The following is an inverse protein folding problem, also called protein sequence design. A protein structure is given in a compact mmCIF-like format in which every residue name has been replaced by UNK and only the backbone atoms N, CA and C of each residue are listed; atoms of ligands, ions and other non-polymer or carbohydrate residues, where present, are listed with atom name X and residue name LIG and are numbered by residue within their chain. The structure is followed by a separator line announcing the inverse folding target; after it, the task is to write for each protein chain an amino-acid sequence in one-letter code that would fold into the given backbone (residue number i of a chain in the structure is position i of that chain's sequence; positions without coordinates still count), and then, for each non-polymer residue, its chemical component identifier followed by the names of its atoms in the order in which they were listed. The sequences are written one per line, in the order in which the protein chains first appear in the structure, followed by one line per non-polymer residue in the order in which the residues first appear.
data_IF_555801690689
#
_entry.id   IF_555801690689
#
_cell.length_a   1.000
_cell.length_b   1.000
_cell.length_c   1.000
_cell.angle_alpha   90.00
_cell.angle_beta   90.00
_cell.angle_gamma   90.00
#
_symmetry.space_group_name_H-M   'P 1'
#
loop_
_entity.id
_entity.type
_entity.pdbx_description
1 polymer ?
#
# COMPACT_ATOMS: atom_id res chain seq x y z
N UNK A 1 24.36 4.76 9.93
CA UNK A 1 23.75 5.63 8.88
C UNK A 1 22.81 6.61 9.72
N UNK A 2 22.35 7.16 9.11
CA UNK A 2 21.03 8.02 9.62
C UNK A 2 20.17 7.26 9.32
N UNK A 3 19.30 7.24 10.48
CA UNK A 3 17.99 6.41 10.20
C UNK A 3 16.73 7.31 11.16
N UNK A 4 15.62 7.85 10.36
CA UNK A 4 14.71 8.59 10.57
C UNK A 4 13.31 7.40 11.38
N UNK A 5 12.77 7.34 12.20
CA UNK A 5 11.53 6.67 12.70
C UNK A 5 10.63 6.97 12.18
N UNK A 6 9.92 7.47 11.40
CA UNK A 6 9.01 7.94 10.46
C UNK A 6 8.75 9.03 9.65
N UNK A 7 8.88 9.00 8.56
CA UNK A 7 8.49 9.82 7.47
C UNK A 7 6.59 9.56 6.99
N UNK A 8 6.38 10.84 6.95
CA UNK A 8 4.69 10.88 6.19
C UNK A 8 4.85 11.71 4.74
N UNK A 9 4.55 11.64 4.24
CA UNK A 9 4.51 11.85 2.47
C UNK A 9 3.35 11.97 1.84
N UNK A 10 2.56 13.24 0.88
CA UNK A 10 1.95 12.86 0.48
C UNK A 10 2.32 12.81 -1.62
N UNK A 11 1.60 11.62 -1.94
CA UNK A 11 2.67 11.79 -3.33
C UNK A 11 1.59 12.70 -4.14
N UNK A 12 1.17 13.48 -4.75
CA UNK A 12 0.65 14.52 -5.62
C UNK A 12 1.80 14.53 -7.12
N UNK A 13 0.77 14.40 -7.81
CA UNK A 13 0.83 14.88 -9.26
C UNK A 13 2.24 15.83 -9.38
N UNK A 14 3.18 16.15 -8.79
CA UNK A 14 4.14 17.24 -9.26
C UNK A 14 5.77 16.00 -9.08
N UNK A 15 6.10 15.21 -10.07
CA UNK A 15 6.97 14.98 -10.28
C UNK A 15 8.35 15.17 -9.67
N UNK A 16 8.08 16.34 -9.56
CA UNK A 16 9.33 17.94 -8.57
C UNK A 16 9.05 17.40 -7.21
N UNK A 17 7.61 16.94 -6.97
CA UNK A 17 7.92 16.32 -5.60
C UNK A 17 8.48 15.51 -4.59
N UNK A 18 7.97 14.25 -5.83
CA UNK A 18 9.33 12.96 -5.69
C UNK A 18 10.78 13.19 -5.64
N UNK A 19 11.05 13.90 -7.06
CA UNK A 19 12.60 14.47 -7.11
C UNK A 19 13.81 14.94 -5.44
N UNK A 20 12.76 15.61 -5.17
CA UNK A 20 12.94 16.50 -4.19
C UNK A 20 13.08 15.67 -2.78
N UNK A 21 12.40 15.04 -2.75
CA UNK A 21 12.08 14.13 -1.37
C UNK A 21 13.19 12.67 -1.90
N UNK A 22 13.31 12.20 -2.91
CA UNK A 22 14.25 11.10 -3.36
C UNK A 22 15.56 11.90 -3.02
N UNK A 23 16.18 13.33 -3.17
CA UNK A 23 17.09 13.67 -3.00
C UNK A 23 17.51 13.92 -1.33
N UNK A 24 15.87 14.39 -0.89
CA UNK A 24 16.14 14.73 0.35
C UNK A 24 16.69 13.73 1.78
N UNK A 25 16.15 12.22 1.11
CA UNK A 25 16.30 11.30 1.84
C UNK A 25 17.02 10.16 1.31
N UNK A 26 18.12 10.66 0.40
CA UNK A 26 19.36 9.70 -0.17
C UNK A 26 20.02 9.30 1.21
N UNK A 27 20.21 8.36 0.85
CA UNK A 27 21.29 6.99 2.09
C UNK A 27 20.60 7.55 2.99
N UNK A 28 19.23 7.60 3.65
CA UNK A 28 18.83 7.57 4.58
C UNK A 28 18.22 6.44 4.97
N UNK A 29 18.14 5.58 6.19
CA UNK A 29 17.22 4.63 6.37
C UNK A 29 16.06 5.26 7.07
N UNK A 30 14.81 4.66 6.55
CA UNK A 30 13.48 5.12 7.39
C UNK A 30 13.12 3.76 7.35
N UNK A 31 12.50 3.96 9.08
CA UNK A 31 12.20 2.70 9.59
C UNK A 31 10.44 2.57 9.24
N UNK A 32 9.27 3.70 9.35
CA UNK A 32 8.38 3.36 9.10
C UNK A 32 8.22 5.02 8.04
N UNK A 33 7.58 4.88 6.96
CA UNK A 33 6.72 5.41 5.90
C UNK A 33 5.03 5.10 5.94
N UNK A 34 4.85 6.48 6.39
CA UNK A 34 3.10 6.56 5.81
C UNK A 34 3.16 7.59 4.61
N UNK A 35 2.15 6.77 3.15
CA UNK A 35 2.28 7.64 2.22
C UNK A 35 1.04 7.97 1.67
N UNK A 36 0.17 8.74 1.11
CA UNK A 36 -0.83 8.49 0.47
C UNK A 36 -0.83 9.11 -0.69
N UNK A 37 -1.31 8.55 -1.43
CA UNK A 37 -1.53 7.85 -2.94
C UNK A 37 -2.34 8.48 -3.33
N UNK A 38 -2.36 9.29 -5.03
CA UNK A 38 -3.22 9.94 -5.67
C UNK A 38 -2.92 9.32 -7.31
N UNK A 39 -4.05 10.18 -7.74
CA UNK A 39 -4.08 9.88 -9.14
C UNK A 39 -2.59 10.02 -10.08
N UNK A 40 -2.34 9.25 -11.23
CA UNK A 40 -0.99 9.26 -12.03
C UNK A 40 0.21 8.74 -10.84
N UNK A 41 -0.20 7.77 -9.68
CA UNK A 41 1.00 7.57 -9.23
C UNK A 41 2.07 6.57 -9.76
N UNK A 42 3.21 6.56 -9.96
CA UNK A 42 4.29 5.79 -10.16
C UNK A 42 4.75 4.16 -9.03
N UNK A 43 4.10 3.75 -9.69
CA UNK A 43 4.23 2.32 -8.32
C UNK A 43 5.67 1.68 -8.56
N UNK A 44 6.38 1.85 -9.72
CA UNK A 44 7.86 1.66 -9.59
C UNK A 44 8.90 1.73 -8.90
N UNK A 45 8.71 3.72 -9.17
CA UNK A 45 9.46 4.32 -8.93
C UNK A 45 9.42 4.36 -7.58
N UNK A 46 8.08 4.34 -6.95
CA UNK A 46 7.57 4.37 -5.43
C UNK A 46 8.98 3.00 -4.49
N UNK A 47 8.46 1.94 -5.33
CA UNK A 47 9.14 0.53 -4.73
C UNK A 47 10.80 0.46 -4.93
N UNK A 48 10.92 1.30 -5.57
CA UNK A 48 12.32 1.48 -5.65
C UNK A 48 12.86 2.53 -5.06
N UNK A 49 12.09 3.43 -4.53
CA UNK A 49 12.26 4.24 -3.62
C UNK A 49 12.51 3.62 -1.82
N UNK A 50 11.20 3.04 -1.92
CA UNK A 50 10.81 2.07 -0.33
C UNK A 50 11.75 1.13 -0.20
N UNK A 51 12.41 0.74 -1.20
CA UNK A 51 13.46 -0.35 -1.00
C UNK A 51 14.78 0.39 -1.07
N UNK A 52 15.40 1.55 -1.58
CA UNK A 52 16.76 2.60 -1.36
C UNK A 52 16.61 2.56 0.22
N UNK A 53 15.48 3.07 0.35
CA UNK A 53 15.63 3.54 1.88
C UNK A 53 15.31 2.43 2.78
N UNK A 54 15.21 1.66 2.78
CA UNK A 54 15.42 0.39 3.57
C UNK A 54 14.21 0.16 4.46
N UNK A 55 12.66 0.42 3.97
CA UNK A 55 11.52 1.07 4.66
C UNK A 55 11.18 -0.36 5.24
N UNK A 56 10.79 -0.52 6.67
CA UNK A 56 10.78 -1.67 7.51
C UNK A 56 9.33 -1.79 7.36
N UNK A 57 8.41 -0.57 7.93
CA UNK A 57 7.09 -0.84 7.84
C UNK A 57 6.31 0.49 7.16
N UNK A 58 5.49 0.17 6.14
CA UNK A 58 4.56 0.74 5.26
C UNK A 58 3.07 1.58 5.50
N UNK A 59 3.02 1.85 5.83
CA UNK A 59 1.47 2.93 5.17
C UNK A 59 1.07 3.58 4.20
N UNK A 60 0.21 2.95 3.51
CA UNK A 60 -0.20 3.09 1.92
C UNK A 60 -1.59 4.00 2.03
N UNK A 61 -1.92 4.84 1.64
CA UNK A 61 -3.69 4.94 1.64
C UNK A 61 -4.02 5.97 0.32
N UNK A 62 -4.90 5.07 0.08
CA UNK A 62 -5.85 5.71 -1.68
C UNK A 62 -7.06 5.92 -1.06
N UNK A 63 -7.67 6.92 -1.92
CA UNK A 63 -9.54 7.14 -1.70
C UNK A 63 -9.93 6.18 -2.99
N UNK A 64 -9.24 6.46 -4.34
CA UNK A 64 -9.11 5.12 -5.31
C UNK A 64 -7.96 4.39 -5.99
N UNK A 65 -8.08 2.99 -6.14
CA UNK A 65 -6.98 2.71 -6.51
C UNK A 65 -6.25 2.52 -7.99
N UNK A 66 -5.25 3.64 -7.99
CA UNK A 66 -4.87 4.06 -9.14
C UNK A 66 -3.34 2.68 -10.10
N UNK A 67 -3.72 1.90 -9.22
CA UNK A 67 -2.61 0.58 -9.87
C UNK A 67 -3.20 -0.05 -10.47
N UNK A 68 -2.86 -0.47 -12.07
CA UNK A 68 -3.24 -1.89 -12.32
C UNK A 68 -3.52 -3.04 -12.48
N UNK A 69 -2.37 -3.36 -11.54
CA UNK A 69 -1.97 -4.75 -11.01
C UNK A 69 -1.29 -4.69 -9.70
N UNK A 70 -2.85 -4.58 -8.71
CA UNK A 70 -2.46 -5.15 -7.20
C UNK A 70 -1.67 -5.71 -6.78
N UNK A 71 -1.91 -6.73 -7.24
CA UNK A 71 -1.84 -8.10 -6.63
C UNK A 71 0.11 -7.81 -6.80
N UNK A 72 -0.02 -7.99 -7.94
CA UNK A 72 2.16 -7.58 -8.35
C UNK A 72 2.48 -6.66 -7.23
N UNK A 73 1.67 -5.78 -7.02
CA UNK A 73 2.25 -4.36 -6.24
C UNK A 73 2.66 -4.84 -4.82
N UNK A 74 1.36 -5.33 -4.20
CA UNK A 74 1.33 -6.16 -3.11
C UNK A 74 2.57 -7.06 -2.93
N UNK A 75 2.61 -7.77 -3.47
CA UNK A 75 3.39 -9.29 -3.37
C UNK A 75 5.36 -8.33 -3.60
N UNK A 76 5.72 -6.96 -4.67
CA UNK A 76 6.68 -6.58 -4.54
C UNK A 76 6.87 -5.19 -3.46
N UNK A 77 5.91 -4.99 -2.65
CA UNK A 77 5.76 -4.39 -1.43
C UNK A 77 6.59 -5.38 -0.41
N UNK A 78 5.81 -6.79 -0.15
CA UNK A 78 5.78 -7.73 0.76
C UNK A 78 7.39 -8.35 0.58
N UNK A 79 8.12 -8.06 -0.63
CA UNK A 79 9.35 -8.30 -0.43
C UNK A 79 10.47 -7.41 0.33
N UNK A 80 10.08 -6.03 0.21
CA UNK A 80 10.89 -4.78 0.79
C UNK A 80 10.54 -4.93 2.27
N UNK A 81 9.43 -4.65 2.82
CA UNK A 81 8.85 -4.46 3.90
C UNK A 81 8.01 -5.37 4.93
N UNK A 82 8.59 -5.01 6.43
CA UNK A 82 7.95 -6.29 7.48
C UNK A 82 6.46 -6.18 7.68
N UNK A 83 6.40 -4.78 7.40
CA UNK A 83 5.14 -4.46 8.04
C UNK A 83 4.46 -3.81 6.98
N UNK A 84 3.28 -4.48 6.96
CA UNK A 84 2.38 -3.46 5.78
C UNK A 84 0.72 -3.19 6.55
N UNK A 85 0.40 -1.86 6.32
CA UNK A 85 -1.09 -1.33 6.12
C UNK A 85 -1.41 -0.68 5.41
N UNK A 86 -2.48 -1.19 4.54
CA UNK A 86 -3.51 -0.96 3.50
C UNK A 86 -4.46 0.27 4.20
N UNK A 87 -4.59 1.34 3.54
CA UNK A 87 -5.96 2.55 3.67
C UNK A 87 -6.75 2.61 2.64
N UNK A 88 -7.82 2.27 2.64
CA UNK A 88 -8.62 2.28 1.29
C UNK A 88 -9.36 3.51 1.90
N UNK A 89 -9.68 4.75 1.57
CA UNK A 89 -10.66 5.44 1.85
C UNK A 89 -11.67 6.11 1.06
N UNK A 90 -12.97 6.62 1.01
CA UNK A 90 -13.85 7.49 0.68
C UNK A 90 -13.83 8.34 -0.47
N UNK A 91 -13.32 8.28 -1.68
CA UNK A 91 -13.16 9.37 -2.54
C UNK A 91 -14.73 10.07 -2.12
N UNK A 92 -14.45 11.36 -2.24
CA UNK A 92 -16.28 11.95 -1.93
C UNK A 92 -16.86 11.77 -3.12
N UNK A 93 -15.94 12.29 -4.21
CA UNK A 93 -16.42 12.53 -5.54
C UNK A 93 -17.04 11.67 -6.35
N UNK A 94 -17.09 9.88 -5.90
CA UNK A 94 -17.67 8.52 -6.24
C UNK A 94 -19.02 8.69 -6.03
N UNK A 95 -20.07 8.17 -6.63
CA UNK A 95 -21.21 8.40 -6.36
C UNK A 95 -21.53 7.23 -5.25
N UNK A 96 -22.36 7.52 -4.43
CA UNK A 96 -22.62 6.39 -3.23
C UNK A 96 -22.81 5.19 -3.44
N UNK A 97 -23.89 5.14 -4.61
CA UNK A 97 -24.31 3.45 -5.61
C UNK A 97 -23.25 2.60 -5.88
N UNK A 98 -22.06 3.74 -6.08
CA UNK A 98 -20.49 2.87 -7.20
C UNK A 98 -20.09 1.97 -6.11
N UNK A 99 -20.51 0.40 -6.19
CA UNK A 99 -19.68 -0.60 -5.82
C UNK A 99 -18.37 0.08 -6.05
N UNK A 100 -17.24 -0.10 -4.79
CA UNK A 100 -16.27 0.12 -5.09
C UNK A 100 -15.45 -1.34 -4.83
N UNK A 101 -14.62 -1.76 -4.32
CA UNK A 101 -14.29 -3.28 -4.68
C UNK A 101 -12.50 -2.96 -3.65
N UNK A 102 -11.97 -3.86 -3.01
CA UNK A 102 -10.65 -3.43 -2.26
C UNK A 102 -9.77 -3.78 -3.22
N UNK A 103 -8.89 -2.68 -3.50
CA UNK A 103 -7.58 -2.05 -4.15
C UNK A 103 -8.54 -2.30 -6.12
N UNK A 104 -9.32 -2.25 -6.13
CA UNK A 104 -10.63 -1.98 -7.57
C UNK A 104 -10.93 -3.37 -7.77
N UNK A 105 -10.58 -4.09 -6.89
CA UNK A 105 -11.44 -5.98 -8.27
C UNK A 105 -12.08 -5.99 -7.74
N UNK A 106 -13.24 -6.27 -7.95
CA UNK A 106 -14.46 -7.03 -8.35
C UNK A 106 -14.43 -8.73 -7.97
N UNK A 107 -14.92 -9.68 -7.01
CA UNK A 107 -14.70 -10.76 -7.09
C UNK A 107 -13.83 -11.36 -7.41
N UNK A 108 -12.79 -11.01 -6.38
CA UNK A 108 -11.44 -11.20 -6.28
C UNK A 108 -11.26 -11.64 -5.10
N UNK A 109 -10.35 -13.35 -5.06
CA UNK A 109 -10.00 -13.49 -3.85
C UNK A 109 -8.43 -13.55 -3.62
N UNK A 110 -9.04 -12.56 -2.70
CA UNK A 110 -7.61 -11.92 -2.19
C UNK A 110 -6.49 -12.98 -1.10
N UNK A 111 -7.39 -13.85 -0.69
CA UNK A 111 -6.36 -14.54 -0.06
C UNK A 111 -5.45 -15.81 -0.23
N UNK A 112 -4.92 -15.69 -1.42
CA UNK A 112 -3.76 -16.34 -2.32
C UNK A 112 -2.65 -15.36 -2.22
N UNK A 113 -3.16 -14.08 -2.74
CA UNK A 113 -2.41 -13.12 -2.56
C UNK A 113 -1.69 -12.55 -0.60
N UNK A 114 -2.59 -12.56 0.24
CA UNK A 114 -1.97 -12.13 1.40
C UNK A 114 -1.09 -13.00 1.80
N UNK A 115 -1.06 -15.08 1.51
CA UNK A 115 -0.52 -15.59 2.07
C UNK A 115 0.86 -15.37 1.41
N UNK A 116 0.63 -15.69 0.04
CA UNK A 116 2.01 -15.21 -0.99
C UNK A 116 2.72 -13.86 -0.17
N UNK A 117 2.05 -12.94 0.41
CA UNK A 117 2.92 -12.07 0.89
C UNK A 117 3.65 -12.50 2.06
N UNK A 118 2.95 -13.44 2.88
CA UNK A 118 3.44 -13.62 4.35
C UNK A 118 4.48 -14.58 4.17
N UNK A 119 4.47 -15.45 2.72
CA UNK A 119 5.77 -16.07 2.37
C UNK A 119 7.01 -15.83 2.69
N UNK A 120 7.33 -14.18 2.11
CA UNK A 120 7.61 -13.12 1.87
C UNK A 120 8.51 -12.73 3.39
N UNK A 121 9.11 -11.58 3.17
CA UNK A 121 9.67 -10.40 4.20
C UNK A 121 8.60 -9.86 5.04
N UNK A 122 7.54 -10.32 4.73
CA UNK A 122 6.46 -9.66 5.67
C UNK A 122 5.46 -10.74 6.69
N UNK A 123 5.56 -9.82 7.94
CA UNK A 123 5.22 -11.07 9.02
C UNK A 123 3.71 -10.39 9.51
N UNK A 124 3.13 -8.57 9.23
CA UNK A 124 2.36 -8.18 9.88
C UNK A 124 1.34 -7.46 8.23
N UNK A 125 0.20 -7.79 8.22
CA UNK A 125 -0.48 -7.06 6.94
C UNK A 125 -1.71 -6.26 8.38
N UNK A 126 -2.02 -4.91 7.51
CA UNK A 126 -3.41 -4.67 8.43
C UNK A 126 -4.06 -4.04 6.91
N UNK A 127 -5.49 -4.19 6.66
CA UNK A 127 -6.41 -3.64 5.63
C UNK A 127 -7.29 -2.81 6.63
N UNK A 128 -7.38 -1.78 6.29
CA UNK A 128 -8.47 -0.71 6.85
C UNK A 128 -9.50 0.11 5.63
N UNK A 129 -10.43 -0.38 5.73
CA UNK A 129 -11.29 -0.42 4.53
C UNK A 129 -12.46 0.40 5.01
N UNK A 130 -12.58 1.92 4.57
CA UNK A 130 -13.15 2.83 5.92
C UNK A 130 -14.46 2.90 4.45
N UNK A 131 -15.80 3.02 4.88
CA UNK A 131 -16.79 3.29 3.94
C UNK A 131 -17.20 2.48 3.02
N UNK A 132 -17.17 1.12 3.19
CA UNK A 132 -17.84 -0.02 1.78
C UNK A 132 -18.08 -1.57 2.85
N UNK A 133 -19.20 -2.22 2.44
CA UNK A 133 -19.25 -3.55 2.81
C UNK A 133 -18.16 -4.46 2.73
N UNK A 134 -18.23 -4.88 3.95
CA UNK A 134 -16.57 -5.86 4.17
C UNK A 134 -16.77 -7.12 3.12
N UNK A 135 -15.96 -7.08 2.74
CA UNK A 135 -15.13 -7.87 1.46
C UNK A 135 -15.08 -9.35 1.76
N UNK A 136 -14.95 -9.42 3.40
CA UNK A 136 -14.23 -11.07 3.76
C UNK A 136 -15.52 -11.94 4.19
N UNK A 137 -16.19 -12.85 3.24
CA UNK A 137 -16.63 -13.78 4.12
C UNK A 137 -16.34 -14.42 5.03
N UNK A 138 -17.12 -14.92 6.16
CA UNK A 138 -16.94 -15.81 7.09
C UNK A 138 -16.08 -17.18 6.50
N UNK A 139 -16.36 -17.48 5.68
CA UNK A 139 -15.50 -18.62 4.07
C UNK A 139 -13.93 -18.26 4.74
N UNK A 140 -13.74 -17.09 4.09
CA UNK A 140 -12.27 -16.87 3.85
C UNK A 140 -11.63 -16.45 5.27
N UNK A 141 -11.81 -15.88 6.28
CA UNK A 141 -11.95 -15.39 7.24
C UNK A 141 -11.31 -16.92 8.06
N UNK A 142 -11.93 -17.77 7.88
CA UNK A 142 -11.34 -19.32 7.94
C UNK A 142 -10.18 -20.46 7.38
N UNK A 143 -10.24 -19.57 5.82
CA UNK A 143 -9.12 -20.16 5.17
C UNK A 143 -7.51 -19.74 5.59
N UNK A 144 -7.79 -17.92 6.43
CA UNK A 144 -6.38 -17.39 6.18
C UNK A 144 -6.24 -17.50 8.16
N UNK A 145 -6.59 -18.37 8.27
CA UNK A 145 -6.52 -18.94 9.87
C UNK A 145 -5.72 -20.32 9.95
N UNK A 146 -5.61 -20.77 8.69
CA UNK A 146 -4.89 -22.45 8.26
C UNK A 146 -3.30 -21.98 7.77
#
# INVERSE_FOLDING_TARGET
SLRLDCLRICLSDNVVKCDIMESLFEGVAIYRLEADVVDNFDADRFLQFIKRSQVESLEIGFDDWPISNPEEFLLKIAEICSTVHIKQGKDPSIAEDTQRHLLGKSNFDWTDTFVAMFKRKMNYLKVSNFGYPAYFTEANCEEMKK
#
